data_IF_920667703781
#
_entry.id   IF_920667703781
#
_cell.length_a   1.000
_cell.length_b   1.000
_cell.length_c   1.000
_cell.angle_alpha   90.00
_cell.angle_beta   90.00
_cell.angle_gamma   90.00
#
_symmetry.space_group_name_H-M   'P 1'
#
loop_
_entity.id
_entity.type
_entity.pdbx_description
1 polymer ?
#
# COMPACT_ATOMS: atom_id res chain seq x y z
N UNK A 1 -3.73 -46.71 -46.83
CA UNK A 1 -3.35 -47.42 -45.73
C UNK A 1 -2.06 -46.65 -45.46
N UNK A 2 -1.50 -46.02 -46.26
CA UNK A 2 -0.14 -45.02 -45.46
C UNK A 2 -0.46 -43.27 -45.05
N UNK A 3 -1.44 -43.33 -45.71
CA UNK A 3 -1.83 -41.95 -45.56
C UNK A 3 -2.67 -41.28 -43.62
N UNK A 4 -3.19 -43.23 -43.61
CA UNK A 4 -3.33 -43.13 -42.02
C UNK A 4 -2.52 -43.31 -40.97
N UNK A 5 -2.29 -43.66 -41.39
CA UNK A 5 -0.28 -44.29 -40.63
C UNK A 5 -0.03 -42.80 -39.70
N UNK A 6 0.37 -42.10 -41.12
CA UNK A 6 0.87 -40.62 -40.93
C UNK A 6 -0.34 -39.58 -40.10
N UNK A 7 -1.34 -39.73 -40.71
CA UNK A 7 -2.21 -38.77 -39.83
C UNK A 7 -2.21 -39.27 -38.50
N UNK A 8 -2.44 -40.60 -37.98
CA UNK A 8 -2.31 -40.92 -36.79
C UNK A 8 -0.86 -41.08 -35.73
N UNK A 9 0.31 -41.17 -37.13
CA UNK A 9 1.34 -40.40 -36.24
C UNK A 9 1.40 -38.96 -35.54
N UNK A 10 1.03 -37.77 -36.31
CA UNK A 10 1.30 -36.47 -36.34
C UNK A 10 -0.10 -35.93 -35.38
N UNK A 11 -1.12 -36.73 -35.42
CA UNK A 11 -2.35 -36.40 -34.51
C UNK A 11 -1.71 -36.66 -33.19
N UNK A 12 -1.75 -37.91 -32.96
CA UNK A 12 -0.96 -38.66 -31.51
C UNK A 12 -0.08 -38.09 -31.30
N UNK A 13 1.35 -37.02 -31.90
CA UNK A 13 2.39 -36.45 -31.75
C UNK A 13 1.53 -34.98 -31.15
N UNK A 14 0.93 -34.46 -31.74
CA UNK A 14 0.25 -32.87 -31.41
C UNK A 14 -0.36 -33.41 -29.78
N UNK A 15 -1.74 -34.63 -29.66
CA UNK A 15 -2.05 -34.66 -28.04
C UNK A 15 -1.15 -34.79 -27.38
N UNK A 16 0.32 -35.83 -27.61
CA UNK A 16 1.22 -36.04 -26.70
C UNK A 16 1.90 -34.45 -26.17
N UNK A 17 2.18 -33.56 -27.04
CA UNK A 17 3.26 -32.28 -27.24
C UNK A 17 1.33 -31.36 -26.02
N UNK A 18 0.41 -31.25 -26.44
CA UNK A 18 -0.79 -30.59 -25.96
C UNK A 18 -0.68 -31.39 -24.13
N UNK A 19 -0.61 -32.22 -23.92
CA UNK A 19 -0.76 -33.17 -22.58
C UNK A 19 0.84 -32.57 -22.05
N UNK A 20 1.66 -33.05 -22.13
CA UNK A 20 2.89 -32.25 -22.17
C UNK A 20 3.02 -31.02 -21.83
N UNK A 21 2.41 -30.43 -22.60
CA UNK A 21 2.49 -28.52 -22.28
C UNK A 21 1.47 -28.49 -21.14
N UNK A 22 0.12 -28.84 -20.90
CA UNK A 22 -0.58 -29.07 -19.96
C UNK A 22 0.10 -29.40 -18.56
N UNK A 23 0.53 -30.00 -18.71
CA UNK A 23 1.09 -31.12 -17.23
C UNK A 23 2.39 -30.34 -17.19
N UNK A 24 2.96 -29.70 -17.91
CA UNK A 24 4.73 -29.28 -17.29
C UNK A 24 4.41 -27.91 -16.56
N UNK A 25 3.57 -27.36 -17.54
CA UNK A 25 2.96 -25.90 -17.22
C UNK A 25 2.26 -26.20 -15.48
N UNK A 26 1.35 -27.07 -15.41
CA UNK A 26 0.79 -27.32 -14.12
C UNK A 26 1.73 -27.86 -13.06
N UNK A 27 2.86 -28.55 -13.53
CA UNK A 27 3.69 -29.60 -13.07
C UNK A 27 4.81 -28.78 -12.26
N UNK A 28 5.40 -27.62 -12.72
CA UNK A 28 6.14 -26.25 -12.78
C UNK A 28 5.44 -25.15 -11.87
N UNK A 29 4.10 -25.12 -11.44
CA UNK A 29 3.31 -24.17 -10.60
C UNK A 29 3.58 -25.06 -9.48
N UNK A 30 3.26 -26.29 -9.45
CA UNK A 30 3.19 -27.15 -8.45
C UNK A 30 4.85 -27.52 -7.48
N UNK A 31 5.78 -27.57 -8.85
CA UNK A 31 6.92 -27.70 -8.14
C UNK A 31 7.89 -26.59 -7.32
N UNK A 32 7.30 -25.28 -8.10
CA UNK A 32 7.61 -23.90 -7.32
C UNK A 32 6.99 -23.53 -6.29
N UNK A 33 5.94 -24.00 -6.42
CA UNK A 33 5.32 -24.10 -4.54
C UNK A 33 6.17 -24.81 -3.93
N UNK A 34 6.27 -26.25 -4.15
CA UNK A 34 6.53 -27.53 -3.14
C UNK A 34 7.87 -26.84 -3.02
N UNK A 35 8.86 -26.43 -4.00
CA UNK A 35 10.33 -25.59 -3.78
C UNK A 35 10.30 -24.42 -2.65
N UNK A 36 9.58 -23.73 -2.49
CA UNK A 36 9.23 -22.53 -1.86
C UNK A 36 8.60 -23.25 -0.26
N UNK A 37 7.63 -23.97 -0.36
CA UNK A 37 7.41 -24.74 1.28
C UNK A 37 8.53 -25.13 1.74
N UNK A 38 9.52 -26.05 0.70
CA UNK A 38 11.23 -26.65 0.74
C UNK A 38 12.11 -25.54 1.54
N UNK A 39 11.97 -24.81 0.80
CA UNK A 39 12.78 -23.22 1.16
C UNK A 39 12.23 -23.07 2.93
N UNK A 40 10.95 -22.15 3.26
CA UNK A 40 10.26 -22.25 4.35
C UNK A 40 10.40 -22.97 5.46
N UNK A 41 10.28 -24.44 5.02
CA UNK A 41 10.71 -25.26 5.77
C UNK A 41 12.01 -25.26 6.69
N UNK A 42 13.04 -25.32 5.26
CA UNK A 42 14.29 -24.97 5.71
C UNK A 42 15.16 -23.68 6.51
N UNK A 43 14.57 -22.87 6.63
CA UNK A 43 14.50 -21.72 7.35
C UNK A 43 14.29 -21.83 8.50
N UNK A 44 12.90 -22.61 8.32
CA UNK A 44 12.30 -22.51 10.03
C UNK A 44 12.97 -24.21 10.57
N UNK A 45 13.53 -24.77 9.80
CA UNK A 45 14.89 -25.56 10.15
C UNK A 45 15.64 -24.97 10.82
N UNK A 46 16.43 -24.54 10.40
CA UNK A 46 17.58 -23.65 10.74
C UNK A 46 17.30 -22.82 11.45
N UNK A 47 16.10 -21.73 11.58
CA UNK A 47 16.06 -20.99 12.92
C UNK A 47 15.61 -22.35 14.23
N UNK A 48 14.90 -23.01 14.19
CA UNK A 48 15.13 -24.46 15.00
C UNK A 48 16.15 -24.94 15.42
N UNK A 49 17.05 -25.19 14.78
CA UNK A 49 18.41 -25.84 14.80
C UNK A 49 19.42 -24.48 15.37
N UNK A 50 19.16 -23.42 15.33
CA UNK A 50 20.03 -22.53 15.77
C UNK A 50 19.41 -21.72 17.26
N UNK A 51 18.16 -22.58 17.86
CA UNK A 51 17.73 -22.56 19.26
C UNK A 51 17.41 -20.86 19.53
N UNK A 52 17.08 -20.13 18.55
CA UNK A 52 16.99 -18.73 19.23
C UNK A 52 15.59 -18.47 19.84
N UNK A 53 15.36 -18.29 20.62
CA UNK A 53 14.69 -17.90 21.58
C UNK A 53 14.07 -16.79 21.01
N UNK A 54 12.51 -16.55 21.26
CA UNK A 54 11.83 -15.52 20.64
C UNK A 54 12.45 -14.02 21.01
N UNK A 55 13.04 -14.33 22.44
CA UNK A 55 13.59 -13.17 23.12
C UNK A 55 14.51 -12.62 21.79
N UNK A 56 15.56 -13.54 20.92
CA UNK A 56 16.86 -13.60 20.50
C UNK A 56 16.45 -13.12 19.16
N UNK A 57 15.36 -13.49 18.46
CA UNK A 57 15.09 -13.03 16.99
C UNK A 57 14.32 -11.90 17.35
N UNK A 58 13.42 -11.54 18.13
CA UNK A 58 13.31 -10.00 18.23
C UNK A 58 14.69 -9.17 18.35
N UNK A 59 15.59 -9.49 18.93
CA UNK A 59 16.96 -8.77 19.11
C UNK A 59 17.43 -8.89 17.66
N UNK A 60 17.24 -9.94 17.13
CA UNK A 60 18.46 -9.95 15.65
C UNK A 60 17.37 -8.94 14.66
N UNK A 61 15.99 -8.72 15.08
CA UNK A 61 15.13 -8.32 14.03
C UNK A 61 15.23 -6.67 14.12
N UNK A 62 15.19 -6.09 15.81
CA UNK A 62 15.21 -5.18 16.42
C UNK A 62 16.13 -4.42 17.02
N UNK A 63 16.63 -3.14 16.58
CA UNK A 63 17.75 -2.74 16.91
C UNK A 63 17.11 -1.20 17.87
N UNK A 64 17.79 -1.32 18.74
CA UNK A 64 17.95 -0.17 20.01
C UNK A 64 17.24 1.46 19.14
N UNK A 65 16.44 1.85 19.08
CA UNK A 65 16.44 3.17 18.50
C UNK A 65 16.90 4.44 19.61
N UNK A 66 17.49 5.40 18.68
CA UNK A 66 17.45 6.62 19.58
C UNK A 66 16.70 7.31 20.79
N UNK A 67 15.80 6.65 21.33
CA UNK A 67 14.76 6.64 22.06
C UNK A 67 14.37 6.00 22.93
N UNK A 68 15.18 4.79 22.51
CA UNK A 68 14.56 3.57 23.72
C UNK A 68 13.91 2.39 23.03
N UNK A 69 13.12 2.69 22.08
CA UNK A 69 11.98 1.97 21.67
C UNK A 69 12.66 1.20 20.43
N UNK A 70 12.47 -0.51 20.55
CA UNK A 70 12.95 -1.37 19.79
C UNK A 70 12.49 -1.14 17.75
N UNK A 71 12.75 -0.77 17.21
CA UNK A 71 12.96 -0.55 16.15
C UNK A 71 13.29 -1.31 14.94
N UNK A 72 12.75 -2.07 13.77
CA UNK A 72 13.07 -3.15 12.82
C UNK A 72 14.21 -2.12 12.63
N UNK A 73 15.06 -3.88 11.82
CA UNK A 73 16.35 -3.20 11.63
C UNK A 73 16.70 -2.35 10.51
N UNK A 74 16.86 -1.60 9.86
CA UNK A 74 16.72 -0.73 8.51
C UNK A 74 17.27 -1.43 7.58
N UNK A 75 18.02 -2.14 8.21
CA UNK A 75 18.25 -3.02 6.91
C UNK A 75 17.15 -3.79 5.89
N UNK A 76 15.71 -4.09 6.78
CA UNK A 76 14.78 -4.59 5.45
C UNK A 76 13.97 -3.82 5.37
N UNK A 77 14.35 -1.91 5.58
CA UNK A 77 13.65 -0.76 4.99
C UNK A 77 14.67 -0.31 4.17
N UNK A 78 15.85 0.00 3.62
CA UNK A 78 16.88 0.05 2.98
C UNK A 78 16.38 -0.46 1.54
N UNK A 79 16.53 0.55 0.54
CA UNK A 79 16.21 0.81 -0.99
C UNK A 79 17.34 -0.51 -1.82
N UNK A 80 17.24 -1.26 -1.91
CA UNK A 80 18.35 -2.12 -2.74
C UNK A 80 18.38 -1.82 -3.95
N UNK A 81 19.50 -1.38 -4.56
CA UNK A 81 20.47 -0.67 -5.98
C UNK A 81 20.05 -2.32 -6.81
N UNK A 82 19.06 -1.97 -8.31
CA UNK A 82 19.07 -2.79 -8.85
C UNK A 82 20.38 -3.83 -9.78
N UNK A 83 21.73 -2.94 -9.80
CA UNK A 83 22.85 -2.78 -9.94
C UNK A 83 23.24 -4.23 -9.35
N UNK A 84 23.15 -4.46 -8.09
CA UNK A 84 23.88 -5.17 -7.12
C UNK A 84 23.44 -6.74 -6.96
N UNK A 85 21.97 -6.46 -7.69
CA UNK A 85 21.33 -7.69 -7.24
C UNK A 85 21.34 -8.82 -8.35
N UNK A 86 22.03 -8.24 -9.86
CA UNK A 86 22.67 -9.11 -10.89
C UNK A 86 21.07 -9.68 -11.32
N UNK A 87 19.83 -9.07 -11.37
CA UNK A 87 18.57 -9.19 -11.86
C UNK A 87 18.60 -9.11 -13.37
N UNK A 88 17.82 -10.25 -13.92
CA UNK A 88 17.30 -10.49 -15.30
C UNK A 88 16.58 -9.56 -15.65
N UNK A 89 16.60 -8.72 -16.94
CA UNK A 89 15.22 -7.92 -17.47
C UNK A 89 14.30 -8.37 -17.27
N UNK A 90 14.13 -9.65 -17.40
CA UNK A 90 12.69 -10.40 -17.28
C UNK A 90 12.10 -10.18 -15.88
N UNK A 91 13.38 -10.55 -15.28
CA UNK A 91 12.68 -10.61 -13.87
C UNK A 91 12.39 -9.14 -13.18
N UNK A 92 12.92 -8.15 -13.38
CA UNK A 92 12.77 -7.25 -13.46
C UNK A 92 11.23 -6.16 -13.67
N UNK A 93 10.60 -7.55 -14.99
CA UNK A 93 9.47 -6.78 -15.48
C UNK A 93 8.40 -7.42 -14.34
N UNK A 94 8.59 -8.70 -14.40
CA UNK A 94 7.40 -8.78 -13.36
C UNK A 94 7.61 -8.52 -12.09
N UNK A 95 9.22 -8.10 -11.36
CA UNK A 95 8.79 -7.35 -10.21
C UNK A 95 7.89 -6.15 -10.37
N UNK A 96 7.92 -5.53 -11.72
CA UNK A 96 7.40 -3.86 -11.63
C UNK A 96 6.02 -4.18 -11.34
N UNK A 97 5.41 -5.68 -12.23
CA UNK A 97 4.11 -5.89 -12.54
C UNK A 97 3.57 -6.35 -11.32
N UNK A 98 4.37 -7.45 -10.39
CA UNK A 98 3.93 -7.28 -9.22
C UNK A 98 3.86 -6.06 -7.84
N UNK A 99 4.86 -5.29 -8.26
CA UNK A 99 4.59 -3.76 -7.86
C UNK A 99 3.14 -2.88 -7.68
N UNK A 100 3.09 -3.10 -9.02
CA UNK A 100 1.71 -1.99 -9.56
C UNK A 100 0.74 -2.78 -9.35
N UNK A 101 0.54 -4.04 -9.28
CA UNK A 101 -0.34 -5.06 -8.59
C UNK A 101 -0.67 -4.89 -7.23
N UNK A 102 0.02 -4.66 -5.99
CA UNK A 102 0.36 -4.19 -5.03
C UNK A 102 -0.22 -3.22 -4.55
N UNK A 103 0.10 -1.73 -5.85
CA UNK A 103 -0.18 -0.48 -5.43
C UNK A 103 -2.59 -0.55 -5.74
N UNK A 104 -2.23 -1.22 -6.77
CA UNK A 104 -3.51 -1.00 -7.24
C UNK A 104 -4.60 -1.89 -6.23
N UNK A 105 -4.15 -3.02 -5.66
CA UNK A 105 -4.61 -3.96 -3.91
C UNK A 105 -5.15 -2.69 -2.89
N UNK A 106 -3.75 -2.23 -2.85
CA UNK A 106 -4.12 -1.06 -1.65
C UNK A 106 -4.99 0.08 -2.21
N UNK A 107 -5.15 0.92 -3.09
CA UNK A 107 -5.89 1.68 -3.23
C UNK A 107 -7.45 1.22 -3.63
N UNK A 108 -7.49 -0.18 -3.92
CA UNK A 108 -8.73 -0.75 -4.14
C UNK A 108 -9.49 -1.03 -2.62
N UNK A 109 -8.94 -1.35 -1.73
CA UNK A 109 -9.35 -1.46 -0.26
C UNK A 109 -9.07 0.03 0.49
N UNK A 110 -8.36 0.64 -0.06
CA UNK A 110 -8.47 2.13 0.82
C UNK A 110 -9.95 2.46 0.07
N UNK A 111 -9.89 2.73 -1.04
CA UNK A 111 -12.09 2.79 -1.69
C UNK A 111 -12.97 1.96 -0.84
N UNK A 112 -12.44 0.70 -0.65
CA UNK A 112 -13.95 -0.04 0.38
C UNK A 112 -13.57 0.43 1.62
N UNK A 113 -12.63 0.72 2.47
CA UNK A 113 -12.51 1.84 3.95
C UNK A 113 -13.31 2.99 3.39
N UNK A 114 -12.97 4.21 2.64
CA UNK A 114 -13.81 5.27 2.57
C UNK A 114 -15.63 4.97 2.11
N UNK A 115 -15.85 3.75 1.05
CA UNK A 115 -16.93 3.64 1.26
C UNK A 115 -17.81 3.00 3.14
N UNK A 116 -17.43 2.43 3.69
CA UNK A 116 -17.49 2.30 5.30
C UNK A 116 -18.02 3.25 5.89
N UNK A 117 -16.80 4.56 5.19
CA UNK A 117 -16.57 5.40 6.76
C UNK A 117 -17.84 5.98 5.96
N UNK A 118 -18.69 6.77 4.74
CA UNK A 118 -19.43 7.45 4.13
C UNK A 118 -20.08 6.92 4.54
N UNK A 119 -21.09 5.29 4.28
CA UNK A 119 -22.04 4.62 5.17
C UNK A 119 -22.45 5.03 6.33
N UNK A 120 -21.47 4.60 7.25
CA UNK A 120 -21.45 4.33 8.71
C UNK A 120 -21.73 5.61 9.19
N UNK A 121 -20.85 6.85 9.03
CA UNK A 121 -21.11 8.48 8.91
C UNK A 121 -22.59 8.55 8.38
N UNK A 122 -22.97 8.06 7.48
CA UNK A 122 -24.93 8.63 7.20
C UNK A 122 -25.65 7.81 8.17
N UNK A 123 -24.76 6.90 8.47
CA UNK A 123 -26.22 6.09 9.93
C UNK A 123 -26.23 7.01 11.19
N UNK A 124 -24.49 7.25 11.02
CA UNK A 124 -24.71 7.59 12.50
C UNK A 124 -25.54 8.93 12.78
N UNK A 125 -24.93 9.78 11.40
CA UNK A 125 -25.03 11.43 11.50
C UNK A 125 -27.09 11.47 11.08
N UNK A 126 -27.69 10.53 10.91
CA UNK A 126 -29.45 9.96 10.42
C UNK A 126 -29.90 9.95 12.17
N UNK A 127 -28.60 9.10 13.15
CA UNK A 127 -29.36 9.02 14.76
C UNK A 127 -29.11 10.44 15.36
N UNK A 128 -28.24 11.32 14.94
CA UNK A 128 -27.80 12.60 15.40
C UNK A 128 -29.07 13.62 14.79
N UNK A 129 -29.44 13.37 13.95
CA UNK A 129 -30.48 14.32 13.36
C UNK A 129 -31.78 14.43 14.16
N UNK A 130 -32.28 13.61 15.14
CA UNK A 130 -33.19 13.55 16.13
C UNK A 130 -32.67 14.54 17.31
N UNK A 131 -31.73 14.93 17.72
CA UNK A 131 -31.16 15.87 18.41
C UNK A 131 -31.56 17.27 18.09
N UNK A 132 -32.17 17.58 17.08
CA UNK A 132 -32.10 18.83 16.59
C UNK A 132 -33.65 18.79 16.51
N UNK A 133 -34.69 18.11 16.73
CA UNK A 133 -36.26 17.98 16.79
C UNK A 133 -36.20 17.56 18.54
N UNK A 134 -35.38 17.50 19.43
CA UNK A 134 -35.74 16.83 21.17
C UNK A 134 -34.48 17.57 21.68
N UNK A 135 -34.71 17.88 23.25
CA UNK A 135 -34.47 18.34 23.89
C UNK A 135 -33.51 17.34 24.73
N UNK A 136 -33.92 16.15 24.64
CA UNK A 136 -33.53 14.54 25.04
C UNK A 136 -31.76 14.69 24.50
N UNK A 137 -30.98 14.19 25.71
CA UNK A 137 -29.81 13.66 25.13
C UNK A 137 -29.89 12.59 24.40
N UNK A 138 -29.67 12.63 22.92
CA UNK A 138 -29.40 11.47 21.75
C UNK A 138 -28.42 10.78 22.00
N UNK A 139 -27.21 11.01 22.27
CA UNK A 139 -25.77 10.27 22.52
C UNK A 139 -26.21 9.31 23.84
N UNK A 140 -27.11 10.04 25.05
CA UNK A 140 -27.52 8.44 25.87
C UNK A 140 -28.88 8.10 25.64
N UNK A 141 -29.67 8.31 24.66
CA UNK A 141 -30.73 7.54 24.29
C UNK A 141 -30.17 6.48 23.19
N UNK A 142 -29.12 6.89 22.50
CA UNK A 142 -29.06 6.05 21.41
C UNK A 142 -27.16 5.01 21.75
N UNK A 143 -26.96 5.16 23.44
CA UNK A 143 -26.00 4.74 23.44
C UNK A 143 -25.64 3.49 22.73
N UNK A 144 -25.88 2.14 23.63
CA UNK A 144 -26.28 1.34 23.14
C UNK A 144 -26.26 0.67 21.12
N UNK A 145 -26.92 1.96 20.66
CA UNK A 145 -27.09 1.56 18.95
C UNK A 145 -25.54 2.42 18.25
N UNK A 146 -25.26 3.12 19.09
CA UNK A 146 -24.12 3.96 18.65
C UNK A 146 -22.78 2.66 19.07
N UNK A 147 -22.72 2.32 19.81
CA UNK A 147 -21.55 1.61 20.35
C UNK A 147 -22.09 0.07 20.04
N UNK A 148 -22.81 -0.26 19.15
CA UNK A 148 -23.33 -1.61 17.82
C UNK A 148 -22.66 -1.15 16.77
N UNK A 149 -22.99 0.19 16.26
CA UNK A 149 -22.57 1.04 14.95
C UNK A 149 -20.41 0.64 14.75
N UNK A 150 -20.42 1.12 16.03
CA UNK A 150 -18.55 1.57 16.37
C UNK A 150 -18.27 0.17 16.73
N UNK A 151 -18.56 -0.75 16.84
CA UNK A 151 -18.05 -2.20 17.20
C UNK A 151 -18.25 -3.11 16.08
N UNK A 152 -19.22 -2.75 14.74
CA UNK A 152 -19.60 -3.26 13.53
C UNK A 152 -17.77 -2.67 12.59
N UNK A 153 -18.18 -1.38 12.27
CA UNK A 153 -17.38 -0.50 12.02
C UNK A 153 -16.03 -1.28 12.29
N UNK A 154 -15.33 -1.27 13.48
CA UNK A 154 -13.98 -1.68 13.69
C UNK A 154 -13.93 -2.97 13.37
N UNK A 155 -14.88 -3.85 13.35
CA UNK A 155 -14.36 -5.41 12.80
C UNK A 155 -14.20 -5.52 11.12
N UNK A 156 -15.42 -4.51 10.36
CA UNK A 156 -15.23 -4.82 8.95
C UNK A 156 -13.76 -3.72 8.78
N UNK A 157 -13.22 -2.82 9.37
CA UNK A 157 -11.60 -2.13 9.07
C UNK A 157 -10.88 -3.43 9.50
N UNK A 158 -10.77 -4.10 10.51
CA UNK A 158 -10.01 -5.57 10.93
C UNK A 158 -10.21 -6.29 9.65
N UNK A 159 -11.02 -6.65 9.20
CA UNK A 159 -11.54 -7.43 7.82
C UNK A 159 -10.74 -7.10 6.28
N UNK A 160 -10.62 -5.33 6.44
CA UNK A 160 -10.31 -4.88 5.14
C UNK A 160 -8.50 -4.80 5.27
N UNK A 161 -8.08 -4.75 6.64
CA UNK A 161 -6.66 -4.65 7.01
C UNK A 161 -5.51 -5.76 7.17
N UNK A 162 -7.19 -6.97 7.05
CA UNK A 162 -6.35 -8.41 7.06
C UNK A 162 -6.79 -8.63 5.62
N UNK A 163 -7.29 -8.23 4.39
CA UNK A 163 -7.39 -8.41 3.30
C UNK A 163 -6.40 -7.66 2.66
N UNK A 164 -5.95 -6.01 2.99
CA UNK A 164 -4.83 -5.55 2.13
C UNK A 164 -3.60 -6.04 2.39
N UNK A 165 -3.33 -6.53 3.75
CA UNK A 165 -2.08 -7.47 3.92
C UNK A 165 -1.72 -9.19 3.10
N UNK A 166 -2.61 -9.46 2.82
CA UNK A 166 -2.64 -10.63 1.96
C UNK A 166 -1.68 -9.84 0.43
N UNK A 167 -1.11 -11.20 0.00
CA UNK A 167 -0.77 -11.11 -0.99
C UNK A 167 -1.34 -11.43 -2.53
N UNK A 168 -1.33 -10.03 -2.86
CA UNK A 168 -2.30 -10.49 -4.68
C UNK A 168 -2.14 -11.25 -5.72
N UNK A 169 -1.52 -12.85 -5.05
CA UNK A 169 -1.92 -13.88 -5.81
C UNK A 169 -3.01 -14.52 -4.75
N UNK A 170 -3.51 -14.18 -4.17
CA UNK A 170 -4.77 -15.18 -3.82
C UNK A 170 -5.63 -13.95 -3.82
N UNK A 171 -6.29 -13.12 -4.43
CA UNK A 171 -6.82 -11.73 -4.43
C UNK A 171 -8.47 -12.45 -4.28
N UNK A 172 -8.83 -13.75 -5.56
CA UNK A 172 -9.91 -14.35 -5.59
C UNK A 172 -10.48 -14.71 -4.28
N UNK A 173 -9.43 -15.58 -3.46
CA UNK A 173 -9.80 -16.21 -2.28
C UNK A 173 -10.14 -15.60 -1.53
N UNK A 174 -9.72 -13.75 -1.16
CA UNK A 174 -9.49 -13.37 -0.36
C UNK A 174 -11.05 -12.57 -0.31
N UNK A 175 -10.94 -11.90 -1.74
CA UNK A 175 -12.52 -11.08 -1.97
C UNK A 175 -13.59 -12.09 -1.48
N UNK A 176 -13.58 -13.36 -2.16
CA UNK A 176 -15.02 -14.39 -1.65
C UNK A 176 -15.24 -14.12 0.22
N UNK A 177 -13.75 -14.55 0.90
CA UNK A 177 -13.38 -14.29 2.55
C UNK A 177 -14.16 -12.89 2.95
N UNK A 178 -13.63 -12.00 2.10
CA UNK A 178 -13.95 -10.39 2.86
C UNK A 178 -15.44 -10.36 2.47
N UNK A 179 -16.06 -10.41 1.24
CA UNK A 179 -17.86 -10.66 0.62
C UNK A 179 -18.07 -11.16 1.82
N UNK A 180 -18.08 -12.38 1.93
CA UNK A 180 -18.79 -13.50 3.28
C UNK A 180 -18.71 -12.84 4.76
N UNK A 181 -17.42 -12.25 5.13
CA UNK A 181 -17.45 -11.73 6.55
C UNK A 181 -17.89 -10.22 6.19
N UNK A 182 -17.81 -9.40 5.28
CA UNK A 182 -19.09 -8.00 5.27
C UNK A 182 -20.26 -8.61 5.23
N UNK A 183 -20.32 -9.50 4.48
CA UNK A 183 -22.08 -9.59 4.42
C UNK A 183 -22.43 -9.96 6.26
N UNK A 184 -21.61 -11.02 6.74
CA UNK A 184 -21.92 -11.80 8.14
C UNK A 184 -22.45 -10.26 9.02
N UNK A 185 -20.87 -9.77 8.86
CA UNK A 185 -21.17 -8.67 10.18
C UNK A 185 -22.46 -7.70 9.94
N UNK A 186 -22.59 -7.24 8.86
CA UNK A 186 -23.69 -6.55 8.20
C UNK A 186 -25.42 -7.13 8.43
N UNK A 187 -24.86 -8.71 8.39
CA UNK A 187 -26.38 -9.48 9.07
C UNK A 187 -26.57 -9.12 10.70
N UNK A 188 -25.31 -9.49 11.21
CA UNK A 188 -25.50 -9.12 12.33
C UNK A 188 -25.27 -7.87 13.13
N UNK A 189 -24.95 -6.92 12.70
CA UNK A 189 -25.43 -5.49 12.82
C UNK A 189 -26.92 -5.31 12.93
N UNK A 190 -27.50 -5.99 11.51
CA UNK A 190 -29.14 -5.52 11.28
C UNK A 190 -29.67 -6.08 12.72
N UNK A 191 -29.43 -7.51 12.18
CA UNK A 191 -30.10 -8.33 13.74
C UNK A 191 -30.29 -7.94 14.70
N UNK A 192 -29.21 -7.05 15.36
CA UNK A 192 -28.75 -6.75 16.88
C UNK A 192 -29.47 -5.33 16.63
N UNK A 193 -29.43 -4.57 16.16
CA UNK A 193 -30.54 -3.60 15.83
C UNK A 193 -31.61 -3.16 15.79
N UNK A 194 -32.10 -4.07 14.75
CA UNK A 194 -33.30 -4.45 14.58
C UNK A 194 -34.10 -5.04 16.45
N UNK A 195 -33.24 -6.37 17.01
CA UNK A 195 -33.73 -6.58 17.66
C UNK A 195 -33.58 -5.49 19.25
N UNK A 196 -33.09 -4.75 19.36
CA UNK A 196 -32.83 -3.48 20.50
C UNK A 196 -33.29 -2.48 19.99
N UNK A 197 -34.40 -2.44 18.32
CA UNK A 197 -35.28 -1.27 18.01
C UNK A 197 -36.87 -1.66 18.16
N UNK A 198 -36.96 -3.14 19.31
CA UNK A 198 -38.37 -3.50 19.61
C UNK A 198 -39.01 -2.00 20.40
N UNK A 199 -39.90 -1.52 19.77
CA UNK A 199 -40.53 -0.46 20.39
C UNK A 199 -41.54 -1.29 22.03
N UNK A 200 -40.73 -1.19 23.07
CA UNK A 200 -41.47 -1.86 24.27
C UNK A 200 -42.50 -1.05 24.81
N UNK A 201 -43.81 -1.35 24.09
CA UNK A 201 -45.45 -0.71 23.68
C UNK A 201 -45.55 -0.36 25.13
N UNK A 202 -45.68 0.57 25.69
CA UNK A 202 -46.42 0.80 27.28
C UNK A 202 -47.76 -0.05 27.45
N UNK A 203 -48.01 -1.35 27.33
CA UNK A 203 -49.25 -1.47 27.45
C UNK A 203 -48.86 -3.39 27.85
N UNK A 204 -48.37 -3.46 28.92
CA UNK A 204 -48.50 -4.80 29.81
C UNK A 204 -49.40 -3.91 30.98
N UNK A 205 -50.11 -4.62 31.79
CA UNK A 205 -50.86 -4.23 33.06
C UNK A 205 -49.33 -4.35 33.75
N UNK A 206 -48.87 -3.71 34.39
CA UNK A 206 -48.31 -4.31 35.73
C UNK A 206 -49.01 -2.85 36.58
N UNK A 207 -50.36 -3.44 37.54
CA UNK A 207 -51.28 -3.81 38.73
C UNK A 207 -49.93 -3.48 39.40
N UNK A 208 -49.69 -1.80 39.57
CA UNK A 208 -48.94 -1.22 40.39
C UNK A 208 -49.35 0.31 40.65
N UNK A 209 -49.70 1.13 41.61
CA UNK A 209 -49.98 2.69 41.58
C UNK A 209 -48.70 3.04 41.84
N UNK A 210 -47.72 3.40 40.90
CA UNK A 210 -47.36 4.92 41.17
C UNK A 210 -46.12 4.80 39.80
N UNK A 211 -46.37 6.25 39.62
CA UNK A 211 -45.75 6.73 38.72
C UNK A 211 -46.61 6.82 37.05
N UNK A 212 -46.85 7.86 36.69
CA UNK A 212 -47.37 8.09 35.09
C UNK A 212 -46.38 7.86 34.27
N UNK A 213 -47.53 6.73 33.25
CA UNK A 213 -46.38 6.01 31.82
C UNK A 213 -45.89 7.62 31.07
N UNK A 214 -44.92 7.15 31.28
CA UNK A 214 -43.91 8.23 30.65
C UNK A 214 -42.93 7.47 29.86
N UNK A 215 -43.09 7.66 28.06
CA UNK A 215 -42.17 6.78 27.25
C UNK A 215 -40.85 7.13 27.38
N UNK A 216 -39.99 5.80 27.66
CA UNK A 216 -38.83 5.92 27.79
C UNK A 216 -38.23 7.00 26.61
N UNK A 217 -36.74 7.73 26.93
CA UNK A 217 -36.46 8.92 25.95
C UNK A 217 -36.10 8.15 24.84
N UNK A 218 -35.45 6.66 24.92
CA UNK A 218 -34.88 5.85 23.93
C UNK A 218 -36.35 5.79 22.55
N UNK A 219 -37.62 5.55 23.16
CA UNK A 219 -38.63 5.34 22.46
C UNK A 219 -39.13 6.37 22.04
N UNK A 220 -39.14 7.51 22.76
CA UNK A 220 -39.54 8.85 21.95
C UNK A 220 -38.17 9.47 20.90
N UNK A 221 -37.23 8.80 20.92
CA UNK A 221 -35.86 9.34 19.89
C UNK A 221 -36.25 8.32 18.63
N UNK A 222 -36.66 7.30 18.70
CA UNK A 222 -37.54 5.92 17.56
C UNK A 222 -38.45 6.55 17.11
N UNK A 223 -39.29 6.85 17.67
CA UNK A 223 -40.66 7.74 17.24
C UNK A 223 -40.28 8.76 15.94
N UNK A 224 -39.42 9.82 17.17
CA UNK A 224 -38.84 11.08 15.97
C UNK A 224 -38.35 10.53 14.91
N UNK A 225 -37.29 9.50 14.46
CA UNK A 225 -36.37 9.11 13.87
C UNK A 225 -37.60 8.66 12.92
N UNK A 226 -38.31 7.77 12.62
CA UNK A 226 -39.30 7.19 11.99
C UNK A 226 -39.69 8.70 11.49
N UNK A 227 -39.89 9.84 11.95
CA UNK A 227 -40.94 10.57 11.75
C UNK A 227 -40.37 11.59 10.41
N UNK A 228 -38.89 11.86 10.98
CA UNK A 228 -38.26 12.78 10.17
C UNK A 228 -37.66 12.14 9.13
N UNK A 229 -37.62 10.81 9.24
CA UNK A 229 -36.57 10.06 7.76
C UNK A 229 -37.39 9.93 6.92
N UNK A 230 -38.96 9.64 7.28
CA UNK A 230 -40.26 9.03 6.69
C UNK A 230 -40.05 7.31 6.43
N UNK A 231 -38.79 6.87 6.33
CA UNK A 231 -38.53 5.28 6.39
C UNK A 231 -37.54 4.99 7.80
N UNK A 232 -38.11 4.08 8.16
CA UNK A 232 -37.69 3.21 9.35
C UNK A 232 -36.02 2.73 9.32
N UNK A 233 -35.53 2.37 10.32
CA UNK A 233 -34.35 2.35 10.59
C UNK A 233 -34.39 0.82 9.62
N UNK A 234 -34.77 -0.46 9.45
CA UNK A 234 -34.97 -0.94 8.05
C UNK A 234 -34.45 -0.56 6.83
N UNK A 235 -34.85 0.45 5.93
CA UNK A 235 -34.81 0.66 5.16
C UNK A 235 -33.18 1.34 5.25
N UNK A 236 -32.80 2.44 6.32
CA UNK A 236 -31.28 3.09 5.89
C UNK A 236 -30.68 1.72 5.81
N UNK A 237 -30.60 0.52 7.18
CA UNK A 237 -29.95 -0.09 7.41
C UNK A 237 -29.77 -1.52 5.99
N UNK A 238 -30.85 -1.15 4.86
CA UNK A 238 -30.73 -1.98 3.84
C UNK A 238 -29.71 -1.08 2.85
N UNK A 239 -30.18 0.08 2.41
CA UNK A 239 -29.41 1.33 2.40
C UNK A 239 -27.97 1.12 2.45
N UNK A 240 -27.23 1.01 3.99
CA UNK A 240 -26.32 1.08 4.08
C UNK A 240 -25.32 -0.56 4.00
N UNK A 241 -25.81 -1.36 3.93
CA UNK A 241 -26.19 -3.09 3.74
C UNK A 241 -25.47 -2.79 2.11
N UNK A 242 -26.39 -2.57 1.35
CA UNK A 242 -26.49 -2.42 -0.24
C UNK A 242 -25.35 -1.47 -1.12
N UNK A 243 -25.06 -0.62 -0.31
CA UNK A 243 -23.55 0.42 -0.56
C UNK A 243 -22.39 0.00 -0.06
N UNK A 244 -22.16 -1.19 1.22
CA UNK A 244 -21.24 -1.60 1.45
C UNK A 244 -20.91 -3.04 0.89
N UNK A 245 -22.12 -3.62 0.13
CA UNK A 245 -22.10 -4.85 -0.87
C UNK A 245 -21.62 -4.68 -2.17
N UNK A 246 -22.05 -3.73 -2.67
CA UNK A 246 -22.12 -3.17 -3.91
C UNK A 246 -20.74 -2.65 -4.09
N UNK A 247 -20.61 -2.26 -3.40
CA UNK A 247 -18.86 -1.44 -3.02
C UNK A 247 -18.09 -2.87 -2.94
N UNK A 248 -17.78 -3.76 -2.71
CA UNK A 248 -17.29 -5.39 -2.65
C UNK A 248 -17.45 -6.01 -4.07
N UNK A 249 -18.73 -6.04 -4.39
CA UNK A 249 -18.88 -6.59 -5.42
C UNK A 249 -18.38 -6.51 -6.75
N UNK A 250 -18.86 -4.38 -6.78
CA UNK A 250 -17.98 -3.66 -7.80
C UNK A 250 -16.41 -4.21 -8.34
N UNK A 251 -15.74 -4.54 -6.79
CA UNK A 251 -14.38 -4.66 -7.22
C UNK A 251 -14.19 -6.04 -7.71
N UNK A 252 -15.13 -7.63 -7.60
CA UNK A 252 -15.44 -8.40 -8.48
C UNK A 252 -15.48 -8.50 -9.62
N UNK A 253 -16.35 -7.86 -9.67
CA UNK A 253 -16.48 -7.63 -11.32
C UNK A 253 -15.58 -6.21 -12.25
N UNK A 254 -15.47 -5.45 -12.03
CA UNK A 254 -14.28 -4.90 -12.25
C UNK A 254 -12.97 -5.25 -12.41
N UNK A 255 -12.69 -6.50 -11.82
CA UNK A 255 -11.66 -7.34 -12.25
C UNK A 255 -12.05 -8.51 -13.41
N UNK A 256 -13.17 -8.53 -13.75
CA UNK A 256 -13.29 -9.59 -14.67
C UNK A 256 -12.93 -9.12 -16.03
N UNK A 257 -13.70 -7.57 -16.07
CA UNK A 257 -13.11 -7.15 -17.25
C UNK A 257 -11.82 -6.65 -17.80
N UNK A 258 -10.71 -7.07 -16.21
CA UNK A 258 -9.30 -6.63 -16.50
C UNK A 258 -8.75 -8.33 -17.37
N UNK A 259 -9.07 -9.02 -16.89
CA UNK A 259 -9.24 -10.56 -17.47
C UNK A 259 -9.28 -10.76 -19.11
N UNK A 260 -10.81 -9.57 -19.06
CA UNK A 260 -10.94 -9.58 -20.90
C UNK A 260 -10.53 -8.63 -21.85
N UNK A 261 -10.20 -7.42 -21.00
CA UNK A 261 -9.63 -6.39 -22.15
C UNK A 261 -7.73 -5.84 -21.76
N UNK A 262 -7.39 -6.95 -22.52
CA UNK A 262 -6.01 -6.69 -23.39
C UNK A 262 -5.70 -5.13 -23.79
N UNK A 263 -6.85 -4.28 -24.05
CA UNK A 263 -6.71 -3.19 -24.36
C UNK A 263 -6.46 -1.85 -23.11
N UNK A 264 -6.77 -1.81 -22.19
CA UNK A 264 -6.71 -1.18 -21.12
C UNK A 264 -5.52 -1.23 -20.61
N UNK A 265 -4.35 -2.16 -20.67
CA UNK A 265 -3.17 -3.01 -20.00
C UNK A 265 -2.25 -2.53 -21.16
N UNK A 266 -2.61 -2.48 -22.45
CA UNK A 266 -1.94 -2.25 -23.72
C UNK A 266 -1.94 0.01 -23.34
N UNK A 267 -2.78 0.17 -23.11
CA UNK A 267 -2.71 1.45 -22.83
C UNK A 267 -2.23 2.30 -21.59
N UNK A 268 -2.32 1.84 -20.43
CA UNK A 268 -1.43 1.97 -19.68
C UNK A 268 0.29 1.27 -20.04
N UNK A 269 0.63 0.46 -20.61
CA UNK A 269 1.77 0.57 -20.99
C UNK A 269 2.15 0.86 -21.45
N UNK A 270 1.45 1.38 -22.68
CA UNK A 270 1.62 2.29 -24.21
C UNK A 270 1.86 4.01 -23.09
N UNK A 271 0.87 4.53 -22.08
CA UNK A 271 1.44 5.67 -21.42
C UNK A 271 2.96 5.35 -20.22
N UNK A 272 3.15 4.62 -19.82
CA UNK A 272 4.22 4.17 -19.44
C UNK A 272 5.88 3.60 -20.18
N UNK A 273 5.47 3.75 -21.75
CA UNK A 273 6.48 3.24 -22.60
C UNK A 273 7.25 4.49 -23.04
N UNK A 274 5.62 5.60 -23.54
CA UNK A 274 5.90 6.84 -23.65
C UNK A 274 6.70 7.42 -22.96
N UNK A 275 6.46 7.28 -21.55
CA UNK A 275 7.66 7.68 -20.19
C UNK A 275 8.65 7.05 -19.93
N UNK A 276 8.64 6.28 -20.30
CA UNK A 276 10.22 5.95 -20.20
C UNK A 276 10.79 6.13 -21.75
N UNK A 277 10.67 5.76 -22.66
CA UNK A 277 11.00 6.61 -23.40
C UNK A 277 11.52 8.07 -23.58
N UNK A 278 10.67 9.13 -22.70
CA UNK A 278 10.59 10.41 -22.74
C UNK A 278 11.98 10.21 -21.41
N UNK A 279 11.36 9.47 -20.51
CA UNK A 279 13.10 9.31 -19.28
C UNK A 279 13.98 9.08 -20.00
N UNK A 280 14.32 8.01 -21.06
CA UNK A 280 15.53 7.89 -21.79
C UNK A 280 16.05 8.69 -22.36
N UNK A 281 15.42 9.36 -23.11
CA UNK A 281 16.07 10.69 -23.80
C UNK A 281 16.69 11.29 -22.63
N UNK A 282 15.52 12.34 -22.14
CA UNK A 282 16.27 12.89 -20.83
C UNK A 282 17.56 12.85 -20.61
N UNK A 283 17.79 11.30 -19.86
CA UNK A 283 19.32 10.45 -19.25
C UNK A 283 20.03 10.72 -20.57
N UNK A 284 19.56 10.34 -21.77
CA UNK A 284 20.59 10.30 -22.84
C UNK A 284 21.40 11.98 -22.73
N UNK A 285 20.45 13.21 -22.78
CA UNK A 285 20.96 14.54 -22.95
C UNK A 285 21.42 14.72 -21.41
N UNK A 286 21.45 14.47 -20.46
CA UNK A 286 21.89 14.96 -18.89
C UNK A 286 23.29 14.20 -19.09
N UNK A 287 23.45 12.93 -19.63
CA UNK A 287 24.54 12.44 -20.06
C UNK A 287 25.87 12.90 -20.89
N UNK A 288 25.20 13.50 -21.78
CA UNK A 288 25.89 14.35 -22.79
C UNK A 288 26.04 15.46 -22.03
N UNK A 289 25.28 16.03 -21.51
CA UNK A 289 25.51 17.70 -20.18
C UNK A 289 26.74 17.19 -19.37
N UNK A 290 27.13 15.68 -18.37
CA UNK A 290 27.80 15.47 -17.61
C UNK A 290 28.86 15.55 -18.75
N UNK A 291 29.09 15.57 -19.53
CA UNK A 291 30.65 14.67 -20.56
C UNK A 291 30.98 16.32 -20.74
N UNK A 292 29.85 16.96 -21.34
CA UNK A 292 30.70 18.29 -21.88
C UNK A 292 31.20 19.11 -20.62
N UNK A 293 30.11 19.19 -19.60
CA UNK A 293 30.62 19.57 -18.17
C UNK A 293 32.40 18.98 -17.28
N UNK A 294 32.46 17.62 -17.58
CA UNK A 294 33.53 16.89 -17.68
C UNK A 294 34.71 17.70 -18.34
N UNK A 295 34.41 17.89 -19.58
CA UNK A 295 35.55 18.30 -20.52
C UNK A 295 35.95 20.25 -19.84
N UNK A 296 35.00 20.83 -19.93
CA UNK A 296 35.16 22.17 -18.71
C UNK A 296 35.61 21.93 -17.93
N UNK A 297 35.41 21.11 -16.86
CA UNK A 297 35.99 20.99 -15.53
C UNK A 297 37.63 20.57 -15.57
N UNK A 298 37.79 19.62 -17.01
CA UNK A 298 39.23 19.48 -17.48
C UNK A 298 39.81 20.66 -17.80
N UNK A 299 39.74 21.58 -19.09
CA UNK A 299 39.75 23.07 -18.98
C UNK A 299 40.18 23.87 -18.05
N UNK A 300 39.51 23.70 -17.16
CA UNK A 300 39.86 24.74 -16.06
C UNK A 300 40.74 24.36 -14.84
N UNK A 301 40.76 22.95 -15.16
CA UNK A 301 41.95 22.37 -14.27
C UNK A 301 43.02 22.77 -14.78
N UNK A 302 43.58 22.84 -16.52
CA UNK A 302 44.82 23.20 -17.15
C UNK A 302 44.47 24.73 -16.86
N UNK A 303 43.71 25.12 -16.88
CA UNK A 303 44.20 27.14 -16.35
C UNK A 303 44.63 27.46 -14.77
N UNK A 304 44.60 26.21 -14.42
CA UNK A 304 44.90 26.55 -12.37
C UNK A 304 46.28 25.96 -12.64
N UNK A 305 46.66 25.10 -13.40
CA UNK A 305 48.28 24.43 -13.70
C UNK A 305 48.67 25.91 -14.39
N UNK A 306 48.20 26.40 -15.19
CA UNK A 306 48.76 27.67 -15.50
C UNK A 306 49.36 28.81 -14.57
N UNK A 307 48.09 29.30 -14.06
CA UNK A 307 48.40 30.11 -13.49
C UNK A 307 49.29 29.96 -11.78
N UNK A 308 49.43 28.50 -11.70
CA UNK A 308 49.86 28.03 -10.52
C UNK A 308 51.77 28.32 -11.05
N UNK A 309 51.38 28.22 -12.75
CA UNK A 309 52.82 28.30 -12.74
C UNK A 309 53.67 29.96 -12.53
N UNK A 310 52.59 30.32 -13.41
CA UNK A 310 53.15 31.96 -13.29
C UNK A 310 53.06 32.92 -12.15
N UNK A 311 52.33 32.12 -10.87
CA UNK A 311 52.39 32.01 -9.89
C UNK A 311 53.93 31.94 -9.36
N UNK A 312 54.68 30.69 -9.39
CA UNK A 312 55.63 30.83 -9.23
C UNK A 312 56.68 31.23 -9.78
N UNK A 313 56.45 32.24 -10.88
CA UNK A 313 57.89 32.58 -11.72
C UNK A 313 56.99 33.75 -10.97
N UNK A 314 56.36 35.05 -10.73
CA UNK A 314 56.26 35.85 -9.80
C UNK A 314 56.56 35.82 -8.77
N UNK A 315 56.76 34.68 -7.79
CA UNK A 315 57.19 34.66 -6.55
C UNK A 315 58.58 35.06 -6.94
N UNK A 316 59.34 34.47 -7.49
CA UNK A 316 60.49 34.30 -7.66
C UNK A 316 61.11 35.87 -8.07
N UNK A 317 60.28 35.86 -9.23
CA UNK A 317 60.47 37.49 -9.43
C UNK A 317 60.55 38.49 -8.27
N UNK A 318 59.87 38.64 -7.65
CA UNK A 318 59.22 39.31 -5.95
C UNK A 318 60.35 39.22 -5.40
N UNK A 319 61.27 37.68 -5.20
CA UNK A 319 62.16 37.28 -4.38
C UNK A 319 63.24 38.19 -4.84
N UNK A 320 63.64 38.21 -5.96
CA UNK A 320 65.11 38.87 -6.85
C UNK A 320 64.69 41.09 -6.54
N UNK A 321 63.64 41.13 -6.60
CA UNK A 321 63.57 42.38 -6.23
C UNK A 321 63.41 42.92 -4.57
N UNK A 322 62.91 41.89 -3.99
CA UNK A 322 63.22 42.15 -2.64
C UNK A 322 64.95 42.43 -2.19
N UNK A 323 65.96 41.35 -2.81
CA UNK A 323 67.00 41.33 -2.91
C UNK A 323 67.98 42.74 -3.28
N UNK A 324 66.87 42.83 -4.19
CA UNK A 324 67.96 44.37 -5.13
C UNK A 324 67.48 45.39 -3.90
N UNK A 325 66.38 45.15 -3.50
CA UNK A 325 65.63 46.32 -2.75
C UNK A 325 66.68 46.70 -1.51
N UNK A 326 67.29 45.33 -1.18
CA UNK A 326 67.78 45.08 0.07
C UNK A 326 69.44 45.35 -0.33
N UNK A 327 69.64 45.25 -1.27
CA UNK A 327 71.02 45.48 -1.83
C UNK A 327 71.45 47.33 -1.98
N UNK A 328 69.65 48.17 -2.22
CA UNK A 328 70.30 49.45 -2.43
C UNK A 328 70.43 50.08 -0.98
N UNK A 329 69.63 49.54 -0.23
CA UNK A 329 69.25 49.77 0.79
C UNK A 329 70.76 49.69 2.03
N UNK A 330 71.32 48.57 1.55
CA UNK A 330 72.49 48.29 2.31
C UNK A 330 73.37 49.35 1.24
N UNK A 331 74.11 50.12 0.40
CA UNK A 331 74.45 50.89 -0.75
C UNK A 331 73.97 52.72 0.29
N UNK A 332 72.73 52.90 0.50
CA UNK A 332 72.33 54.04 1.25
C UNK A 332 73.35 54.02 2.56
N UNK A 333 73.21 52.99 3.42
CA UNK A 333 73.87 53.10 4.92
C UNK A 333 74.63 53.11 5.02
N UNK A 334 76.21 52.86 3.73
CA UNK A 334 76.73 52.54 3.46
C UNK A 334 77.21 54.07 2.66
N UNK A 335 76.88 54.52 2.07
CA UNK A 335 77.27 56.47 1.51
C UNK A 335 76.60 57.52 2.62
N UNK A 336 76.61 56.86 4.02
CA UNK A 336 76.10 58.11 4.85
C UNK A 336 77.79 57.70 6.24
N UNK A 337 78.48 57.78 5.67
CA UNK A 337 79.71 57.61 6.58
C UNK A 337 81.10 58.67 6.16
#
# INVERSE_FOLDING_TARGET
MMLHSTVMIVVLLNILIALLNESVTSGLAKAKTRALVSFASCILRLENTMNLSDADTLKLMQVPGPKGHRVLNPMFMEPVSKDTLKISPEQVEVLLVDAADRQLWANLFETIDDVIEREFGYLVAALHAVSHYTTINVEKAFADELRLVETARTRLHIVVEYARKRRSRYKEMVLIKVQARVTKTMANLSEQLLTKWKLKWPHSRVEDNSACYGWNSHSKCVILLRLTQRSGLQRLMQKVTEGVTSAVENISSTQNDVNTDAAVKHGAMSKLQIDVSTVKELVAAQSKSISDQEKKSSELAGEIAMIKEDMATIKRDMSTMNDKLDAIVAMLTQGRG
#
